data_IF_104603708760
#
_entry.id   IF_104603708760
#
_cell.length_a   1.000
_cell.length_b   1.000
_cell.length_c   1.000
_cell.angle_alpha   90.00
_cell.angle_beta   90.00
_cell.angle_gamma   90.00
#
_symmetry.space_group_name_H-M   'P 1'
#
loop_
_entity.id
_entity.type
_entity.pdbx_description
1 polymer ?
#
# COMPACT_ATOMS: atom_id res chain seq x y z
N UNK A 1 -7.11 -4.61 -35.52
CA UNK A 1 -5.52 -4.31 -35.01
C UNK A 1 -6.10 -4.13 -33.31
N UNK A 2 -5.95 -5.20 -32.22
CA UNK A 2 -6.04 -5.29 -30.55
C UNK A 2 -4.81 -4.30 -30.34
N UNK A 3 -5.58 -2.95 -29.47
CA UNK A 3 -4.98 -2.35 -28.79
C UNK A 3 -4.21 -2.72 -27.99
N UNK A 4 -3.04 -3.31 -27.92
CA UNK A 4 -2.20 -2.98 -26.50
C UNK A 4 -2.90 -2.39 -25.63
N UNK A 5 -3.10 -2.82 -24.69
CA UNK A 5 -3.74 -2.13 -23.89
C UNK A 5 -1.81 -2.16 -22.65
N UNK A 6 -1.50 -1.40 -22.34
CA UNK A 6 -0.26 -0.66 -21.91
C UNK A 6 -1.10 -0.89 -20.06
N UNK A 7 -0.43 -2.07 -19.70
CA UNK A 7 -0.85 -2.19 -17.77
C UNK A 7 -0.48 -0.76 -17.02
N UNK A 8 -1.72 -0.63 -16.34
CA UNK A 8 -2.04 0.03 -15.17
C UNK A 8 -0.97 0.19 -14.15
N UNK A 9 -0.24 1.20 -14.07
CA UNK A 9 0.89 0.81 -13.33
C UNK A 9 0.22 1.41 -11.68
N UNK A 10 0.50 0.65 -10.75
CA UNK A 10 -0.25 0.76 -9.29
C UNK A 10 0.92 0.88 -8.20
N UNK A 11 1.01 1.84 -7.82
CA UNK A 11 1.80 1.64 -6.52
C UNK A 11 0.60 1.71 -5.23
N UNK A 12 0.37 1.00 -3.77
CA UNK A 12 -0.34 0.37 -3.11
C UNK A 12 0.13 0.52 -1.71
N UNK A 13 -0.60 2.29 -1.26
CA UNK A 13 -0.32 2.07 0.38
C UNK A 13 -1.02 1.47 1.06
N UNK A 14 -0.92 0.43 2.55
CA UNK A 14 -1.62 -0.53 2.53
C UNK A 14 -1.22 -0.91 3.76
N UNK A 15 -1.89 -1.01 4.94
CA UNK A 15 -1.93 -1.68 6.11
C UNK A 15 -2.49 -3.37 6.13
N UNK A 16 -2.00 -4.28 5.38
CA UNK A 16 -2.29 -5.33 5.22
C UNK A 16 -3.50 -5.79 6.14
N UNK A 17 -5.07 -5.83 6.02
CA UNK A 17 -6.11 -7.01 6.42
C UNK A 17 -6.64 -7.62 5.55
N UNK A 18 -7.33 -8.62 5.98
CA UNK A 18 -8.10 -9.62 4.74
C UNK A 18 -8.49 -8.88 3.51
N UNK A 19 -9.44 -8.17 3.50
CA UNK A 19 -9.82 -7.38 2.36
C UNK A 19 -8.21 -6.63 1.37
N UNK A 20 -7.48 -6.30 1.93
CA UNK A 20 -6.38 -5.76 1.59
C UNK A 20 -5.61 -6.48 0.66
N UNK A 21 -5.18 -7.76 1.84
CA UNK A 21 -4.56 -9.14 0.88
C UNK A 21 -5.21 -9.38 -0.03
N UNK A 22 -6.53 -9.33 0.10
CA UNK A 22 -7.77 -9.70 -1.62
C UNK A 22 -7.04 -8.68 -2.21
N UNK A 23 -7.56 -7.65 -2.11
CA UNK A 23 -7.02 -6.31 -3.24
C UNK A 23 -5.79 -6.70 -3.86
N UNK A 24 -4.67 -6.84 -2.83
CA UNK A 24 -3.27 -7.18 -3.16
C UNK A 24 -3.18 -8.55 -4.48
N UNK A 25 -3.54 -9.21 -4.11
CA UNK A 25 -3.86 -10.52 -4.88
C UNK A 25 -4.38 -10.59 -6.29
N UNK A 26 -5.47 -9.86 -5.94
CA UNK A 26 -6.29 -9.38 -6.98
C UNK A 26 -5.69 -8.69 -8.19
N UNK A 27 -4.98 -7.60 -7.84
CA UNK A 27 -3.84 -6.77 -8.28
C UNK A 27 -2.55 -8.01 -8.96
N UNK A 28 -1.61 -8.62 -8.26
CA UNK A 28 -1.10 -9.49 -9.04
C UNK A 28 -1.20 -10.20 -9.79
N UNK A 29 -2.54 -11.03 -9.94
CA UNK A 29 -3.15 -11.75 -10.83
C UNK A 29 -3.69 -10.88 -12.12
N UNK A 30 -3.62 -9.72 -12.24
CA UNK A 30 -4.30 -8.97 -13.24
C UNK A 30 -3.58 -8.84 -14.19
N UNK A 31 -3.29 -9.54 -15.52
CA UNK A 31 -2.62 -8.99 -16.52
C UNK A 31 -2.36 -7.54 -16.86
N UNK A 32 -3.48 -6.82 -16.63
CA UNK A 32 -3.81 -5.18 -16.83
C UNK A 32 -3.40 -4.47 -15.97
N UNK A 33 -2.46 -4.55 -14.89
CA UNK A 33 -1.89 -4.20 -13.86
C UNK A 33 -0.85 -4.16 -13.56
N UNK A 34 0.42 -3.30 -13.34
CA UNK A 34 1.72 -3.56 -13.19
C UNK A 34 1.67 -3.22 -11.98
N UNK A 35 2.10 -3.88 -10.60
CA UNK A 35 2.30 -3.24 -9.82
C UNK A 35 3.85 -2.97 -9.02
N UNK A 36 3.84 -1.54 -9.06
CA UNK A 36 5.35 -1.10 -8.68
C UNK A 36 6.13 -0.92 -7.72
N UNK A 37 5.30 -1.31 -6.58
CA UNK A 37 5.21 -1.97 -5.17
C UNK A 37 4.36 -1.39 -4.16
N UNK A 38 4.58 -1.92 -2.89
CA UNK A 38 3.73 -1.37 -1.81
C UNK A 38 4.73 -0.63 -1.08
N UNK A 39 3.33 0.18 -0.13
CA UNK A 39 3.96 1.07 1.22
C UNK A 39 3.05 0.34 1.93
N UNK A 40 3.94 0.68 2.73
CA UNK A 40 2.78 0.09 4.33
C UNK A 40 2.61 1.21 5.53
N UNK A 41 1.46 0.97 6.26
CA UNK A 41 1.15 2.28 7.15
C UNK A 41 0.71 1.54 8.17
N UNK A 42 0.60 2.07 9.40
CA UNK A 42 0.46 1.29 10.66
C UNK A 42 -1.34 1.80 10.92
N UNK A 43 -2.21 0.87 11.07
CA UNK A 43 -3.99 0.70 10.87
C UNK A 43 -4.48 0.09 11.55
N UNK A 44 -4.30 -1.34 10.75
CA UNK A 44 -5.22 -2.73 11.51
C UNK A 44 -4.53 -3.35 12.27
N UNK A 45 -2.69 -2.89 12.11
CA UNK A 45 -2.05 -3.84 13.35
C UNK A 45 -0.79 -2.63 13.52
N UNK A 46 0.13 -3.02 14.15
CA UNK A 46 1.43 -2.52 14.86
C UNK A 46 1.97 -2.22 13.06
N UNK A 47 2.94 -1.00 12.56
CA UNK A 47 3.28 -1.15 11.55
C UNK A 47 4.17 -2.10 10.99
N UNK A 48 5.23 -2.63 12.06
CA UNK A 48 5.93 -4.21 12.05
C UNK A 48 5.32 -4.98 11.81
N UNK A 49 4.23 -5.47 11.73
CA UNK A 49 3.42 -6.51 11.87
C UNK A 49 2.42 -6.19 10.25
N UNK A 50 2.28 -5.01 9.66
CA UNK A 50 1.39 -4.57 8.75
C UNK A 50 2.75 -4.87 7.20
N UNK A 51 4.19 -4.34 7.60
CA UNK A 51 5.15 -4.49 6.78
C UNK A 51 5.47 -5.84 6.65
N UNK A 52 5.61 -6.94 7.87
CA UNK A 52 5.76 -8.03 7.48
C UNK A 52 4.46 -9.10 6.90
N UNK A 53 3.11 -8.28 6.95
CA UNK A 53 2.46 -9.08 6.40
C UNK A 53 2.46 -8.94 4.95
N UNK A 54 2.69 -7.64 4.56
CA UNK A 54 3.06 -7.44 3.22
C UNK A 54 3.92 -8.13 2.23
N UNK A 55 5.01 -8.81 3.52
CA UNK A 55 6.25 -9.32 2.81
C UNK A 55 5.49 -10.47 2.72
N UNK A 56 5.16 -10.92 3.34
CA UNK A 56 4.73 -12.49 3.25
C UNK A 56 3.77 -12.81 2.57
N UNK A 57 2.97 -12.08 1.78
CA UNK A 57 1.88 -12.02 1.32
C UNK A 57 2.59 -12.32 -0.14
N UNK A 58 3.10 -11.30 -0.43
CA UNK A 58 4.12 -10.87 -1.80
C UNK A 58 4.86 -12.61 -1.82
N UNK A 59 5.77 -12.95 -1.52
CA UNK A 59 6.43 -14.12 -0.98
C UNK A 59 5.20 -15.80 -1.43
N UNK A 60 4.34 -15.45 -0.78
CA UNK A 60 3.20 -16.31 -0.93
C UNK A 60 2.54 -16.24 -2.13
N UNK A 61 2.77 -15.00 -3.27
CA UNK A 61 2.02 -15.09 -4.50
C UNK A 61 3.57 -15.34 -5.51
N UNK A 62 4.52 -15.93 -4.74
CA UNK A 62 5.58 -15.59 -5.87
C UNK A 62 6.57 -14.31 -6.30
N UNK A 63 5.68 -13.14 -6.03
CA UNK A 63 6.37 -12.00 -6.35
C UNK A 63 7.19 -11.27 -5.37
N UNK A 64 8.05 -11.63 -5.19
CA UNK A 64 9.66 -11.46 -4.28
C UNK A 64 9.97 -10.14 -4.63
N UNK A 65 10.09 -9.86 -6.37
CA UNK A 65 10.91 -8.91 -6.79
C UNK A 65 9.89 -7.51 -6.61
N UNK A 66 8.87 -7.79 -6.26
CA UNK A 66 7.99 -6.53 -5.94
C UNK A 66 8.61 -5.61 -4.74
N UNK A 67 9.31 -4.23 -4.31
CA UNK A 67 9.86 -3.55 -3.09
C UNK A 67 8.62 -3.36 -2.38
N UNK A 68 8.90 -3.29 -1.01
CA UNK A 68 7.85 -3.03 0.04
C UNK A 68 8.70 -1.96 0.65
N UNK A 69 8.07 -0.66 0.90
CA UNK A 69 8.95 0.50 1.46
C UNK A 69 7.66 0.61 2.80
N UNK A 70 8.63 0.59 4.34
CA UNK A 70 7.93 1.18 5.45
C UNK A 70 7.59 2.43 5.71
N UNK A 71 6.41 3.09 6.09
CA UNK A 71 5.86 4.07 6.52
C UNK A 71 5.42 4.53 7.65
N UNK A 72 4.40 5.22 7.85
CA UNK A 72 4.54 5.88 9.62
C UNK A 72 3.69 4.63 10.15
N UNK A 73 4.47 4.72 11.63
CA UNK A 73 3.50 4.06 12.78
C UNK A 73 2.57 4.04 13.46
N UNK A 74 2.54 5.85 13.24
CA UNK A 74 1.33 5.91 13.94
C UNK A 74 0.69 7.72 13.42
N UNK A 75 -1.00 7.82 13.26
CA UNK A 75 -1.06 9.07 12.90
C UNK A 75 -0.44 10.07 13.34
N UNK A 76 -0.87 11.23 12.08
CA UNK A 76 -0.29 12.73 12.12
C UNK A 76 -0.37 13.08 13.02
N UNK A 77 -1.69 13.21 14.19
CA UNK A 77 -2.19 13.54 15.47
C UNK A 77 -2.99 12.99 15.95
N UNK A 78 -3.60 12.97 17.24
CA UNK A 78 -4.35 12.36 17.70
C UNK A 78 -4.04 11.02 18.30
N UNK A 79 -4.89 10.08 19.02
CA UNK A 79 -5.00 8.89 20.14
C UNK A 79 -5.48 8.09 18.32
N UNK A 80 -4.84 6.73 18.10
CA UNK A 80 -5.56 5.82 17.79
C UNK A 80 -5.66 4.61 18.05
N UNK A 81 -6.37 3.54 18.26
CA UNK A 81 -6.27 2.41 18.62
C UNK A 81 -6.34 1.56 17.34
N UNK A 82 -5.54 0.14 17.66
CA UNK A 82 -5.82 -1.13 16.52
C UNK A 82 -7.33 -1.87 16.41
N UNK A 83 -7.33 -2.04 15.27
CA UNK A 83 -8.80 -2.87 15.02
C UNK A 83 -8.33 -4.81 15.04
N UNK A 84 -7.78 -5.38 16.13
CA UNK A 84 -7.63 -6.76 15.93
C UNK A 84 -8.35 -7.47 15.81
N UNK A 85 -10.07 -6.71 16.31
CA UNK A 85 -10.97 -7.60 16.60
C UNK A 85 -11.87 -8.18 14.96
N UNK A 86 -11.42 -7.14 13.81
CA UNK A 86 -12.08 -7.13 12.36
C UNK A 86 -10.80 -8.07 11.44
N UNK A 87 -9.41 -7.84 12.06
CA UNK A 87 -8.61 -8.36 11.49
C UNK A 87 -7.71 -9.98 11.99
N UNK A 88 -8.06 -9.98 13.04
CA UNK A 88 -7.46 -11.02 14.19
C UNK A 88 -6.16 -10.23 14.95
N UNK A 89 -5.51 -11.30 15.70
CA UNK A 89 -4.37 -10.46 16.18
C UNK A 89 -3.10 -10.63 15.21
N UNK A 90 -3.06 -11.03 14.29
CA UNK A 90 -2.27 -10.89 13.14
C UNK A 90 -2.22 -9.85 12.02
N UNK A 91 -3.87 -9.57 12.32
CA UNK A 91 -4.18 -8.86 10.78
C UNK A 91 -4.43 -9.77 9.52
N UNK A 92 -3.90 -10.77 9.38
CA UNK A 92 -4.68 -11.72 9.05
C UNK A 92 -5.21 -12.90 9.42
N UNK A 93 -6.47 -13.90 9.15
CA UNK A 93 -7.24 -14.93 9.49
C UNK A 93 -6.24 -15.97 9.41
N UNK A 94 -5.28 -16.08 9.00
CA UNK A 94 -3.94 -16.67 8.65
C UNK A 94 -2.65 -16.39 9.00
N UNK A 95 -1.61 -16.62 9.84
CA UNK A 95 -0.35 -16.35 9.64
C UNK A 95 0.50 -17.14 8.54
N UNK A 96 0.42 -16.37 7.61
CA UNK A 96 1.31 -16.60 6.10
C UNK A 96 2.96 -17.22 6.69
N UNK A 97 3.89 -17.87 6.47
CA UNK A 97 5.10 -18.30 6.63
C UNK A 97 6.10 -16.92 6.93
N UNK A 98 7.21 -16.85 7.72
CA UNK A 98 7.75 -15.86 7.56
C UNK A 98 8.77 -15.36 6.51
N UNK A 99 8.85 -14.15 5.67
CA UNK A 99 9.08 -13.73 4.55
C UNK A 99 10.75 -14.01 4.75
N UNK A 100 11.20 -14.39 3.69
CA UNK A 100 13.03 -14.37 3.68
C UNK A 100 13.79 -12.84 3.27
N UNK A 101 12.92 -12.22 2.79
CA UNK A 101 12.93 -10.77 2.30
C UNK A 101 12.46 -9.86 3.10
N UNK A 102 13.13 -8.70 3.32
CA UNK A 102 13.07 -7.28 3.85
C UNK A 102 12.33 -6.21 3.16
N UNK A 103 11.56 -5.43 4.07
CA UNK A 103 11.34 -4.17 3.43
C UNK A 103 12.74 -3.55 2.58
N UNK A 104 13.07 -2.76 1.87
CA UNK A 104 13.97 -1.79 1.43
C UNK A 104 13.98 -0.39 2.47
N UNK A 105 15.34 -0.17 2.32
CA UNK A 105 15.84 1.16 2.80
C UNK A 105 15.26 2.12 3.17
N UNK A 106 14.57 2.31 2.01
CA UNK A 106 14.17 3.79 1.28
C UNK A 106 12.56 3.53 2.47
N UNK A 107 12.25 4.88 2.56
CA UNK A 107 10.80 4.82 3.68
C UNK A 107 9.89 5.46 2.31
N UNK A 108 8.51 5.02 3.03
CA UNK A 108 7.51 4.99 2.29
C UNK A 108 7.40 6.36 1.29
N UNK A 109 7.36 7.60 1.84
CA UNK A 109 7.29 8.88 1.95
C UNK A 109 8.39 8.70 0.64
N UNK A 110 9.81 8.88 0.43
CA UNK A 110 10.71 8.75 -0.36
C UNK A 110 10.56 8.06 -1.81
N UNK A 111 9.91 6.94 -1.60
CA UNK A 111 9.56 5.42 -1.85
C UNK A 111 8.18 6.66 -3.16
N UNK A 112 7.22 6.84 -2.17
CA UNK A 112 6.22 7.40 -3.25
C UNK A 112 6.46 8.67 -3.99
N UNK A 113 7.37 9.71 -3.31
CA UNK A 113 7.88 10.62 -4.54
C UNK A 113 8.42 10.27 -5.20
N UNK A 114 9.00 8.76 -5.33
CA UNK A 114 10.63 8.68 -6.75
C UNK A 114 9.59 8.13 -7.53
N UNK A 115 8.32 7.37 -6.94
CA UNK A 115 8.38 6.51 -8.47
C UNK A 115 6.60 7.67 -8.97
N UNK A 116 6.44 8.60 -8.45
CA UNK A 116 5.31 9.57 -8.80
C UNK A 116 5.61 10.37 -9.79
N UNK A 117 7.38 10.70 -9.31
CA UNK A 117 8.12 11.90 -10.23
C UNK A 117 8.60 11.07 -11.47
N UNK A 118 9.03 9.99 -11.05
CA UNK A 118 9.65 9.09 -12.59
C UNK A 118 8.69 8.86 -13.82
N UNK A 119 7.65 8.45 -13.12
CA UNK A 119 6.34 8.59 -14.16
C UNK A 119 5.41 8.94 -14.09
N UNK A 120 5.25 11.14 -14.67
CA UNK A 120 4.20 11.42 -14.29
C UNK A 120 3.09 11.07 -14.95
N UNK A 121 1.98 11.47 -14.46
CA UNK A 121 0.30 11.10 -15.06
C UNK A 121 0.35 9.63 -15.50
N UNK A 122 1.14 8.63 -15.22
CA UNK A 122 1.26 6.85 -15.80
C UNK A 122 0.79 6.02 -14.17
N UNK A 123 0.90 6.78 -13.23
CA UNK A 123 1.30 5.85 -11.54
C UNK A 123 -0.17 6.30 -10.90
N UNK A 124 -0.85 5.13 -10.71
CA UNK A 124 -2.07 5.02 -10.02
C UNK A 124 -1.66 5.07 -8.64
N UNK A 125 -1.92 5.58 -7.64
CA UNK A 125 -1.79 5.42 -6.18
C UNK A 125 -3.25 5.09 -5.42
N UNK A 126 -3.24 3.72 -5.02
CA UNK A 126 -3.97 3.06 -4.50
C UNK A 126 -3.71 3.28 -2.68
N UNK A 127 -4.57 3.91 -1.94
CA UNK A 127 -4.82 3.95 -0.80
C UNK A 127 -5.81 3.12 0.05
N UNK A 128 -5.22 2.04 0.57
CA UNK A 128 -6.08 0.95 1.38
C UNK A 128 -6.30 1.22 2.72
N UNK A 129 -5.23 1.84 2.81
CA UNK A 129 -5.17 2.20 4.58
C UNK A 129 -5.19 3.74 4.88
N UNK A 130 -4.72 4.22 6.67
CA UNK A 130 -4.64 5.39 6.80
C UNK A 130 -3.95 6.11 5.98
N UNK A 131 -4.24 7.49 5.67
CA UNK A 131 -3.66 8.49 4.69
C UNK A 131 -2.39 9.12 4.84
N UNK A 132 -1.66 8.17 6.20
CA UNK A 132 -0.62 8.94 7.24
C UNK A 132 0.40 9.29 5.83
N UNK A 133 0.57 8.50 5.45
CA UNK A 133 1.80 8.36 4.31
C UNK A 133 1.29 9.31 3.34
N UNK A 134 0.67 9.25 2.80
CA UNK A 134 -0.13 10.55 1.96
C UNK A 134 -0.18 11.75 2.38
N UNK A 135 -0.50 12.31 3.42
CA UNK A 135 -0.64 13.79 4.08
C UNK A 135 0.72 14.13 4.52
N UNK A 136 1.92 13.01 4.77
CA UNK A 136 3.59 13.28 4.84
C UNK A 136 3.84 13.31 3.67
N UNK A 137 3.72 12.86 2.88
CA UNK A 137 4.20 13.52 1.32
C UNK A 137 3.37 14.33 1.00
N UNK A 138 2.45 14.84 1.07
CA UNK A 138 2.19 16.52 0.84
C UNK A 138 2.64 17.51 1.57
N UNK A 139 3.11 16.97 2.86
CA UNK A 139 3.96 18.06 3.76
C UNK A 139 5.41 18.23 3.02
N UNK A 140 6.20 17.13 2.28
CA UNK A 140 7.46 16.80 2.85
C UNK A 140 7.69 17.17 0.80
N UNK A 141 6.88 16.95 -0.20
CA UNK A 141 6.65 16.77 -1.05
C UNK A 141 5.61 17.26 -1.91
N UNK A 142 5.32 18.97 -2.01
CA UNK A 142 3.96 19.51 -2.30
C UNK A 142 3.61 19.23 -3.44
N UNK A 143 4.28 18.47 -4.57
CA UNK A 143 4.03 18.44 -6.19
C UNK A 143 3.61 16.55 -6.70
N UNK A 144 4.45 16.15 -5.49
CA UNK A 144 4.27 14.74 -5.58
C UNK A 144 2.99 14.07 -6.19
N UNK A 145 2.06 14.17 -5.37
CA UNK A 145 0.44 13.42 -5.50
C UNK A 145 -0.08 14.28 -6.86
N UNK A 146 0.24 15.20 -7.02
CA UNK A 146 -0.07 15.97 -8.44
C UNK A 146 0.83 15.60 -9.59
N UNK A 147 1.93 14.55 -10.01
CA UNK A 147 2.37 13.33 -10.20
C UNK A 147 1.55 12.25 -10.71
N UNK A 148 0.04 11.81 -10.06
CA UNK A 148 -0.01 10.69 -9.88
C UNK A 148 -1.62 10.46 -11.20
N UNK A 149 -1.78 9.43 -11.95
CA UNK A 149 -2.49 9.79 -13.02
C UNK A 149 -3.62 9.72 -11.85
N UNK A 150 -4.20 9.03 -11.18
CA UNK A 150 -5.20 9.16 -10.24
C UNK A 150 -5.19 8.83 -8.53
N UNK A 151 -6.19 9.01 -7.79
CA UNK A 151 -5.56 8.54 -6.42
C UNK A 151 -6.79 8.09 -5.84
N UNK A 152 -6.96 6.88 -5.73
CA UNK A 152 -7.99 5.77 -5.31
C UNK A 152 -7.79 5.95 -4.08
N UNK A 153 -9.09 6.04 -3.43
CA UNK A 153 -8.83 5.49 -1.77
C UNK A 153 -10.07 4.68 -1.25
N UNK A 154 -9.77 4.19 -0.58
CA UNK A 154 -10.45 3.14 0.40
C UNK A 154 -10.87 3.88 1.47
N UNK A 155 -11.77 4.89 2.04
CA UNK A 155 -12.35 5.05 3.27
C UNK A 155 -13.65 6.18 2.80
N UNK A 156 -14.04 6.35 3.71
CA UNK A 156 -14.88 7.64 4.03
C UNK A 156 -16.67 6.55 4.36
N UNK A 157 -17.49 7.84 5.05
CA UNK A 157 -18.35 7.49 4.92
C UNK A 157 -19.17 8.69 4.41
N UNK A 158 -20.34 8.22 3.72
CA UNK A 158 -21.59 9.47 2.89
C UNK A 158 -22.76 9.20 3.28
N UNK A 159 -23.69 10.27 3.57
CA UNK A 159 -24.84 9.65 4.22
C UNK A 159 -25.46 8.82 5.62
N UNK A 160 -24.34 8.75 6.58
CA UNK A 160 -24.55 8.25 7.75
C UNK A 160 -25.70 8.88 8.09
N UNK A 161 -26.72 7.87 9.01
CA UNK A 161 -27.65 8.53 9.34
C UNK A 161 -27.09 8.49 11.37
#
# INVERSE_FOLDING_TARGET
MIRSIQPVKLIIDTDPGVDDAIAILMALASPDVEVLGLTTVGGNVPLARTTRNALALLQAAGRSDIPVAKGASQPLRGRYTYSPQFHGPGGLSRRLPEPAMGAITEGAVDFLNDRLTRHPGETVLVALGPLTNLARLLREHPSALGQAKNIVVMGGAVNTS
#
